data_IF_278042043799
#
_entry.id   IF_278042043799
#
_cell.length_a   1.000
_cell.length_b   1.000
_cell.length_c   1.000
_cell.angle_alpha   90.00
_cell.angle_beta   90.00
_cell.angle_gamma   90.00
#
_symmetry.space_group_name_H-M   'P 1'
#
loop_
_entity.id
_entity.type
_entity.pdbx_description
1 polymer ?
#
# COMPACT_ATOMS: atom_id res chain seq x y z
N UNK A 1 2.47 15.09 15.19
CA UNK A 1 1.97 15.81 14.61
C UNK A 1 0.89 16.95 14.48
N UNK A 2 -0.36 16.86 15.46
CA UNK A 2 -1.28 17.95 15.19
C UNK A 2 -1.17 18.29 16.79
N UNK A 3 -0.25 18.24 17.20
CA UNK A 3 0.34 19.69 18.39
C UNK A 3 0.94 20.40 18.40
N UNK A 4 1.77 20.22 16.91
CA UNK A 4 2.59 21.32 15.76
C UNK A 4 1.71 21.82 15.02
N UNK A 5 1.03 21.02 14.53
CA UNK A 5 0.25 21.45 12.82
C UNK A 5 -1.04 21.02 13.19
N UNK A 6 -1.89 22.71 13.54
CA UNK A 6 -3.52 22.51 14.02
C UNK A 6 -4.41 21.53 13.20
N UNK A 7 -3.74 21.75 11.70
CA UNK A 7 -4.13 21.33 10.75
C UNK A 7 -4.05 19.67 9.85
N UNK A 8 -3.50 18.96 11.02
CA UNK A 8 -2.79 17.40 10.76
C UNK A 8 -3.81 17.13 11.67
N UNK A 9 -5.22 17.02 11.57
CA UNK A 9 -6.42 16.18 12.23
C UNK A 9 -6.93 15.24 11.66
N UNK A 10 -5.90 14.35 10.43
CA UNK A 10 -6.45 13.79 9.27
C UNK A 10 -6.11 12.80 10.14
N UNK A 11 -6.49 10.99 9.76
CA UNK A 11 -6.51 10.22 10.36
C UNK A 11 -6.45 9.06 9.38
N UNK A 12 -5.65 7.72 9.65
CA UNK A 12 -5.54 6.64 8.65
C UNK A 12 -6.53 6.30 7.86
N UNK A 13 -8.02 6.44 8.44
CA UNK A 13 -9.03 6.25 7.66
C UNK A 13 -8.84 6.99 6.58
N UNK A 14 -8.93 8.51 6.27
CA UNK A 14 -9.06 9.36 5.37
C UNK A 14 -7.59 8.74 4.26
N UNK A 15 -6.76 8.55 4.74
CA UNK A 15 -5.23 8.07 3.89
C UNK A 15 -5.86 6.69 3.05
N UNK A 16 -6.52 6.03 3.82
CA UNK A 16 -6.41 4.32 3.26
C UNK A 16 -7.57 4.62 2.08
N UNK A 17 -8.79 5.27 1.94
CA UNK A 17 -9.63 5.53 1.26
C UNK A 17 -9.20 6.06 0.02
N UNK A 18 -7.79 7.13 0.36
CA UNK A 18 -7.08 8.13 -0.56
C UNK A 18 -6.23 6.54 -1.90
N UNK A 19 -5.44 6.24 -0.84
CA UNK A 19 -4.32 4.99 -1.22
C UNK A 19 -5.38 4.42 -2.11
N UNK A 20 -6.58 3.72 -1.71
CA UNK A 20 -7.33 2.99 -2.19
C UNK A 20 -7.72 3.52 -3.90
N UNK A 21 -8.38 4.85 -4.01
CA UNK A 21 -8.49 5.24 -5.29
C UNK A 21 -7.52 5.37 -5.63
N UNK A 22 -6.42 6.29 -5.64
CA UNK A 22 -5.59 5.92 -6.58
C UNK A 22 -4.66 4.89 -6.66
N UNK A 23 -4.68 3.33 -6.23
CA UNK A 23 -4.18 2.61 -6.43
C UNK A 23 -5.13 1.80 -7.65
N UNK A 24 -6.52 2.15 -7.69
CA UNK A 24 -7.86 1.99 -8.75
C UNK A 24 -7.40 3.32 -9.97
N UNK A 25 -6.77 4.32 -9.91
CA UNK A 25 -6.22 5.06 -11.14
C UNK A 25 -4.84 4.80 -11.72
N UNK A 26 -4.09 4.23 -11.14
CA UNK A 26 -2.62 3.42 -11.28
C UNK A 26 -3.30 2.24 -12.20
N UNK A 27 -4.08 1.24 -11.46
CA UNK A 27 -4.36 0.03 -12.39
C UNK A 27 -5.64 0.33 -13.67
N UNK A 28 -6.48 1.24 -13.79
CA UNK A 28 -7.28 1.75 -14.59
C UNK A 28 -6.10 2.37 -16.03
N UNK A 29 -5.26 3.02 -15.44
CA UNK A 29 -4.53 3.44 -16.60
C UNK A 29 -3.23 2.67 -17.17
N UNK A 30 -2.95 1.43 -16.63
CA UNK A 30 -2.39 0.22 -16.99
C UNK A 30 -2.52 -0.44 -17.77
N UNK A 31 -4.68 -1.03 -17.48
CA UNK A 31 -5.15 -1.69 -17.88
C UNK A 31 -5.88 -1.06 -19.55
N UNK A 32 -5.80 -0.05 -19.49
CA UNK A 32 -5.92 1.56 -20.79
C UNK A 32 -5.10 1.40 -21.47
N UNK A 33 -3.64 0.78 -21.20
CA UNK A 33 -2.82 1.43 -22.29
C UNK A 33 -2.10 -0.04 -22.47
N UNK A 34 -1.97 -1.13 -21.80
CA UNK A 34 -1.45 -2.72 -21.59
C UNK A 34 -1.70 -3.15 -21.04
N UNK A 35 -3.33 -3.21 -21.13
CA UNK A 35 -3.96 -4.29 -20.16
C UNK A 35 -3.97 -5.71 -20.80
N UNK A 36 -3.99 -5.59 -22.38
CA UNK A 36 -4.04 -6.84 -23.18
C UNK A 36 -2.45 -8.01 -22.84
N UNK A 37 -1.80 -6.99 -22.91
CA UNK A 37 -0.35 -7.36 -23.21
C UNK A 37 -0.04 -8.05 -21.35
N UNK A 38 -0.41 -7.11 -20.60
CA UNK A 38 0.24 -7.83 -19.31
C UNK A 38 -0.95 -8.83 -18.50
N UNK A 39 -2.35 -9.14 -19.48
CA UNK A 39 -3.24 -10.00 -18.93
C UNK A 39 -4.14 -9.65 -17.75
N UNK A 40 -4.56 -7.82 -17.52
CA UNK A 40 -5.06 -7.73 -16.43
C UNK A 40 -6.59 -7.55 -16.58
N UNK A 41 -7.11 -8.30 -15.57
CA UNK A 41 -8.45 -8.91 -15.28
C UNK A 41 -8.87 -7.43 -14.37
N UNK A 42 -10.56 -7.81 -14.30
CA UNK A 42 -11.27 -7.22 -13.28
C UNK A 42 -10.49 -7.15 -11.72
N UNK A 43 -10.63 -8.37 -11.44
CA UNK A 43 -9.87 -9.60 -9.92
C UNK A 43 -8.42 -8.32 -9.90
N UNK A 44 -7.54 -8.40 -10.23
CA UNK A 44 -6.77 -7.24 -10.39
C UNK A 44 -6.62 -6.51 -10.26
N UNK A 45 -7.49 -5.60 -10.32
CA UNK A 45 -8.12 -4.19 -9.91
C UNK A 45 -8.24 -3.95 -8.66
N UNK A 46 -9.28 -5.66 -8.25
CA UNK A 46 -10.12 -5.42 -7.01
C UNK A 46 -9.02 -5.85 -6.02
N UNK A 47 -8.26 -6.43 -6.47
CA UNK A 47 -7.43 -6.83 -5.55
C UNK A 47 -6.08 -5.98 -5.20
N UNK A 48 -5.74 -5.26 -6.21
CA UNK A 48 -4.58 -3.80 -5.83
C UNK A 48 -5.46 -3.39 -4.64
N UNK A 49 -6.75 -2.19 -5.02
CA UNK A 49 -7.13 -1.79 -4.68
C UNK A 49 -7.52 -1.76 -2.96
N UNK A 50 -8.10 -3.54 -2.87
CA UNK A 50 -8.07 -3.87 -1.41
C UNK A 50 -7.04 -4.03 -0.41
N UNK A 51 -5.85 -4.06 -1.45
CA UNK A 51 -4.59 -4.09 -0.52
C UNK A 51 -4.12 -2.47 -0.01
N UNK A 52 -4.37 -1.82 -0.86
CA UNK A 52 -4.07 -0.20 -1.21
C UNK A 52 -4.91 0.40 0.29
N UNK A 53 -6.46 0.08 0.65
CA UNK A 53 -7.15 0.34 1.48
C UNK A 53 -6.80 -0.16 2.79
N UNK A 54 -6.77 -1.50 2.77
CA UNK A 54 -6.02 -2.43 4.01
C UNK A 54 -4.85 -2.22 4.44
N UNK A 55 -3.50 -1.56 3.63
CA UNK A 55 -2.11 -1.75 4.22
C UNK A 55 -1.81 -1.27 5.47
N UNK A 56 -2.73 -0.15 6.01
CA UNK A 56 -2.66 0.54 7.31
C UNK A 56 -3.64 0.57 8.84
N UNK A 57 -4.22 -0.72 8.24
CA UNK A 57 -5.00 -1.64 9.14
C UNK A 57 -4.85 -1.43 10.74
N UNK A 58 -3.13 -1.82 10.51
CA UNK A 58 -2.47 -2.62 11.68
C UNK A 58 -1.82 -1.96 12.20
N UNK A 59 -2.37 -0.05 12.52
CA UNK A 59 -1.03 0.63 13.08
C UNK A 59 -1.50 1.00 14.18
N UNK A 60 -1.22 1.07 15.40
CA UNK A 60 -1.44 1.15 16.19
C UNK A 60 -1.73 2.94 16.74
N UNK A 61 -2.16 2.96 18.35
CA UNK A 61 -1.89 4.17 18.67
C UNK A 61 -0.90 5.05 17.88
N UNK A 62 -1.44 6.74 17.80
CA UNK A 62 -0.31 7.59 17.15
C UNK A 62 0.65 6.59 15.64
N UNK A 63 0.15 6.00 15.36
CA UNK A 63 1.29 5.09 14.14
C UNK A 63 2.44 4.96 14.55
N UNK A 64 3.39 5.45 13.75
CA UNK A 64 4.80 5.16 14.07
C UNK A 64 5.18 5.37 15.26
N UNK A 65 4.94 6.21 15.79
CA UNK A 65 5.29 6.76 17.05
C UNK A 65 5.22 5.43 18.00
N UNK A 66 4.10 4.78 17.89
CA UNK A 66 3.62 3.08 18.83
C UNK A 66 4.53 2.39 18.17
N UNK A 67 5.12 1.72 17.24
CA UNK A 67 5.84 1.05 16.67
C UNK A 67 7.62 1.65 16.95
N UNK A 68 7.96 2.27 16.88
CA UNK A 68 9.08 2.95 16.80
C UNK A 68 10.08 3.38 18.16
N UNK A 69 8.78 4.19 18.72
CA UNK A 69 8.69 4.61 20.13
C UNK A 69 8.41 4.09 21.52
N UNK A 70 7.63 2.88 21.20
CA UNK A 70 5.98 3.24 22.50
C UNK A 70 6.66 1.68 22.80
N UNK A 71 6.38 0.73 21.66
CA UNK A 71 6.94 -0.83 21.80
C UNK A 71 8.53 -1.22 22.19
N UNK A 72 10.05 -0.84 21.57
CA UNK A 72 10.90 -0.92 21.95
C UNK A 72 11.18 -0.85 23.21
N UNK A 73 10.28 0.44 23.90
CA UNK A 73 10.66 0.33 25.56
C UNK A 73 9.83 -0.27 26.45
N UNK A 74 8.17 -0.66 26.02
CA UNK A 74 7.62 -1.60 26.73
C UNK A 74 8.13 -3.44 26.60
N UNK A 75 8.27 -3.73 25.59
CA UNK A 75 8.84 -4.93 25.34
C UNK A 75 9.93 -4.63 24.05
N UNK A 76 11.44 -4.91 24.51
CA UNK A 76 12.35 -5.28 23.93
C UNK A 76 12.35 -6.22 23.05
N UNK A 77 12.60 -6.43 22.09
CA UNK A 77 13.23 -7.54 21.14
C UNK A 77 11.51 -7.52 20.39
N UNK A 78 10.57 -6.44 20.32
CA UNK A 78 9.39 -7.06 19.75
C UNK A 78 9.63 -6.93 18.34
N UNK A 79 9.59 -8.03 17.19
CA UNK A 79 9.63 -7.47 15.83
C UNK A 79 8.31 -7.60 14.79
N UNK A 80 6.99 -6.62 15.84
CA UNK A 80 6.14 -5.76 15.37
C UNK A 80 6.31 -5.01 14.39
N UNK A 81 5.85 -4.99 13.20
CA UNK A 81 5.31 -4.56 12.25
C UNK A 81 4.00 -3.64 12.02
N UNK A 82 3.48 -2.20 11.47
CA UNK A 82 1.50 -2.32 11.17
C UNK A 82 1.60 -3.01 9.99
N UNK A 83 2.09 -3.60 8.87
CA UNK A 83 2.46 -4.30 7.69
C UNK A 83 1.83 -5.72 8.30
N UNK A 84 2.68 -6.16 9.14
CA UNK A 84 2.48 -8.11 9.72
C UNK A 84 0.88 -7.53 10.27
N UNK A 85 0.58 -6.91 10.99
CA UNK A 85 -0.22 -6.53 12.51
C UNK A 85 -1.37 -6.40 10.96
N UNK A 86 -1.85 -5.62 9.56
CA UNK A 86 -2.56 -5.34 8.66
C UNK A 86 -2.61 -6.91 8.34
N UNK A 87 -1.88 -7.79 8.05
CA UNK A 87 -2.27 -8.96 7.02
C UNK A 87 -3.01 -9.78 8.67
N UNK A 88 -2.66 -9.26 9.87
CA UNK A 88 -2.90 -10.48 10.84
C UNK A 88 -4.63 -9.71 11.08
N UNK A 89 -5.29 -8.91 10.84
CA UNK A 89 -6.35 -8.27 11.15
C UNK A 89 -7.04 -8.29 9.97
N UNK A 90 -6.34 -8.17 8.84
CA UNK A 90 -7.32 -9.24 7.51
C UNK A 90 -8.05 -10.12 7.90
N UNK A 91 -7.18 -11.10 8.61
CA UNK A 91 -7.72 -12.62 8.35
C UNK A 91 -8.56 -12.44 9.93
N UNK A 92 -8.36 -11.71 10.86
CA UNK A 92 -9.35 -11.43 11.63
C UNK A 92 -10.72 -11.31 11.33
N UNK A 93 -10.64 -9.91 9.88
CA UNK A 93 -12.06 -9.59 9.09
C UNK A 93 -12.29 -10.52 9.06
N UNK A 94 -12.39 -10.88 7.98
CA UNK A 94 -12.66 -11.92 7.08
C UNK A 94 -13.24 -12.81 8.11
N UNK A 95 -12.53 -13.57 9.06
CA UNK A 95 -13.42 -14.64 9.79
C UNK A 95 -14.30 -14.09 10.57
N UNK A 96 -14.18 -13.13 11.19
CA UNK A 96 -14.94 -12.10 12.05
C UNK A 96 -16.87 -11.92 11.41
N UNK A 97 -16.32 -11.41 10.31
CA UNK A 97 -17.86 -11.21 9.25
C UNK A 97 -17.95 -12.24 8.24
N UNK A 98 -17.34 -13.21 8.19
CA UNK A 98 -17.65 -14.31 6.90
C UNK A 98 -17.56 -13.61 5.84
N UNK A 99 -16.45 -13.05 5.04
CA UNK A 99 -16.72 -12.69 3.79
C UNK A 99 -16.20 -13.42 3.26
N UNK A 100 -17.20 -13.87 2.11
CA UNK A 100 -16.58 -14.72 1.03
C UNK A 100 -15.79 -14.55 0.15
N UNK A 101 -14.41 -14.72 0.73
CA UNK A 101 -13.54 -14.09 -0.53
C UNK A 101 -12.37 -15.64 -1.00
N UNK A 102 -11.67 -15.74 -1.72
CA UNK A 102 -11.28 -16.78 -2.32
C UNK A 102 -9.91 -16.82 -1.59
N UNK A 103 -9.00 -17.94 -0.80
CA UNK A 103 -8.07 -17.95 -0.07
C UNK A 103 -6.92 -17.24 -1.09
N UNK A 104 -6.59 -17.39 -2.37
CA UNK A 104 -5.34 -17.36 -2.92
C UNK A 104 -6.04 -15.81 -3.05
N UNK A 105 -7.32 -15.26 -3.29
CA UNK A 105 -6.77 -13.71 -3.30
C UNK A 105 -6.72 -12.88 -1.91
N UNK A 106 -7.25 -13.75 -0.72
CA UNK A 106 -6.74 -13.22 0.18
C UNK A 106 -5.20 -12.95 0.44
N UNK A 107 -4.75 -14.31 0.16
CA UNK A 107 -3.06 -14.48 -0.03
C UNK A 107 -2.46 -13.21 -0.86
N UNK A 108 -2.81 -12.58 -1.79
CA UNK A 108 -2.21 -12.02 -2.41
C UNK A 108 -2.18 -10.61 -2.10
N UNK A 109 -3.56 -10.16 -1.59
CA UNK A 109 -4.08 -8.82 -0.86
C UNK A 109 -2.91 -8.56 0.19
N UNK A 110 -2.78 -9.89 1.30
CA UNK A 110 -1.32 -9.66 2.31
C UNK A 110 -0.19 -9.80 1.60
N UNK A 111 0.25 -10.22 0.89
CA UNK A 111 1.49 -10.46 0.18
C UNK A 111 2.17 -9.11 -0.27
N UNK A 112 1.29 -8.49 -1.65
CA UNK A 112 1.15 -6.95 -1.57
C UNK A 112 1.09 -5.72 0.01
N UNK A 113 0.67 -6.22 0.52
CA UNK A 113 0.65 -5.26 1.81
C UNK A 113 2.08 -5.12 2.53
N UNK A 114 2.51 -6.36 2.69
CA UNK A 114 3.85 -6.98 3.55
C UNK A 114 5.15 -6.50 2.08
N UNK A 115 4.80 -6.45 1.29
CA UNK A 115 5.72 -6.44 0.08
C UNK A 115 6.99 -5.25 0.37
N UNK A 116 6.98 -4.39 1.10
CA UNK A 116 7.64 -3.21 1.65
C UNK A 116 8.98 -4.01 2.91
N UNK A 117 8.31 -5.19 3.56
CA UNK A 117 8.95 -5.48 4.26
C UNK A 117 9.50 -6.25 4.31
N UNK A 118 9.41 -7.64 3.17
CA UNK A 118 9.62 -9.02 3.01
C UNK A 118 9.99 -9.01 1.44
N UNK A 119 11.32 -8.61 0.94
CA UNK A 119 11.50 -8.48 -0.12
C UNK A 119 11.22 -9.85 -1.15
N UNK A 120 11.62 -10.74 -0.13
CA UNK A 120 12.44 -12.11 -0.80
C UNK A 120 10.92 -12.70 -1.01
N UNK A 121 9.36 -12.51 -0.79
CA UNK A 121 8.20 -13.48 -1.05
C UNK A 121 7.79 -12.99 -2.91
N UNK A 122 8.39 -11.70 -3.60
CA UNK A 122 8.73 -11.11 -4.65
C UNK A 122 8.95 -12.19 -5.23
N UNK A 123 10.44 -12.97 -4.97
CA UNK A 123 10.77 -14.41 -5.88
C UNK A 123 10.00 -15.08 -6.48
N UNK A 124 9.15 -15.94 -5.43
CA UNK A 124 8.08 -16.57 -6.27
C UNK A 124 7.07 -16.44 -7.25
N UNK A 125 6.61 -14.93 -7.22
CA UNK A 125 5.83 -14.65 -8.25
C UNK A 125 6.02 -14.24 -9.67
N UNK A 126 6.50 -14.59 -10.61
CA UNK A 126 7.38 -14.35 -11.79
C UNK A 126 6.47 -13.64 -12.55
N UNK A 127 4.66 -14.23 -12.42
CA UNK A 127 3.95 -13.32 -13.29
C UNK A 127 3.15 -12.15 -12.76
N UNK A 128 2.72 -11.23 -13.30
CA UNK A 128 2.16 -9.81 -12.73
C UNK A 128 2.89 -9.11 -11.78
N UNK A 129 4.03 -9.23 -11.62
CA UNK A 129 5.12 -8.87 -10.25
C UNK A 129 4.69 -7.30 -10.15
N UNK A 130 4.72 -6.47 -11.05
CA UNK A 130 4.29 -5.10 -11.29
C UNK A 130 2.78 -4.55 -10.38
N UNK A 131 2.23 -5.33 -9.54
CA UNK A 131 1.04 -4.89 -9.27
C UNK A 131 1.82 -5.15 -7.61
N UNK A 132 2.20 -5.19 -7.36
CA UNK A 132 3.35 -5.37 -5.69
C UNK A 132 4.09 -3.83 -5.39
N UNK A 133 4.56 -3.34 -6.89
CA UNK A 133 4.94 -2.17 -6.83
C UNK A 133 4.13 -0.90 -7.04
N UNK A 134 2.71 -1.15 -6.60
CA UNK A 134 1.86 -0.36 -6.90
C UNK A 134 1.26 0.24 -5.67
N UNK A 135 1.31 -0.73 -4.48
CA UNK A 135 0.58 -0.07 -3.03
C UNK A 135 2.05 0.18 -2.30
N UNK A 136 2.74 -1.11 -1.94
CA UNK A 136 3.57 -0.99 -0.93
C UNK A 136 5.23 -1.34 -1.80
N UNK A 137 6.23 -0.01 -2.27
CA UNK A 137 7.45 -0.86 -3.39
C UNK A 137 8.33 -0.83 -2.19
N UNK A 138 8.50 -2.13 -1.98
CA UNK A 138 9.94 -2.64 -1.34
C UNK A 138 11.04 -2.60 -2.09
N UNK A 139 10.98 -2.13 -3.57
CA UNK A 139 11.97 -2.20 -4.54
C UNK A 139 12.73 -0.64 -4.48
N UNK A 140 12.25 0.89 -4.67
CA UNK A 140 12.65 1.60 -4.36
C UNK A 140 11.53 2.57 -4.25
N UNK A 141 10.56 2.45 -3.36
CA UNK A 141 9.56 3.19 -2.43
C UNK A 141 9.24 4.21 -3.24
N UNK A 142 8.73 3.81 -4.56
CA UNK A 142 7.67 5.00 -5.47
C UNK A 142 6.18 3.94 -5.13
N UNK A 143 5.36 4.40 -4.41
CA UNK A 143 4.38 3.64 -4.25
C UNK A 143 2.73 4.66 -4.06
N UNK A 144 1.85 4.12 -4.36
CA UNK A 144 0.61 5.23 -4.09
C UNK A 144 0.34 5.59 -2.52
N UNK A 145 1.00 5.07 -1.52
CA UNK A 145 1.04 5.30 -0.32
C UNK A 145 1.64 6.51 -0.25
N UNK A 146 2.49 6.73 -0.60
CA UNK A 146 3.10 7.99 -0.41
C UNK A 146 2.68 9.38 -1.64
N UNK A 147 2.36 8.88 -2.04
CA UNK A 147 1.41 9.75 -3.24
C UNK A 147 0.37 10.33 -2.95
N UNK A 148 -0.90 9.58 -2.00
CA UNK A 148 -1.36 10.41 -1.12
C UNK A 148 -0.69 11.14 0.87
N UNK A 149 0.29 10.48 1.14
CA UNK A 149 0.10 10.99 2.27
C UNK A 149 0.99 12.34 1.73
N UNK A 150 1.62 12.04 1.24
CA UNK A 150 2.36 13.82 0.89
C UNK A 150 1.87 14.71 0.39
N UNK A 151 0.46 14.55 -0.55
CA UNK A 151 -0.42 15.43 -1.19
C UNK A 151 -1.48 16.12 0.28
N UNK A 152 -1.65 15.15 1.14
CA UNK A 152 -2.92 15.12 2.01
C UNK A 152 -2.07 16.08 3.89
N UNK A 153 -0.74 15.43 3.80
CA UNK A 153 -0.13 15.98 4.76
C UNK A 153 0.28 16.91 4.82
N UNK A 154 1.05 17.95 2.94
CA UNK A 154 1.31 18.95 2.70
C UNK A 154 0.51 19.67 2.69
N UNK A 155 -1.33 19.56 2.26
CA UNK A 155 -2.34 19.92 2.65
C UNK A 155 -2.29 20.48 3.71
N UNK A 156 -2.32 19.50 4.82
CA UNK A 156 -3.05 19.86 6.33
C UNK A 156 -1.36 20.35 6.95
N UNK A 157 -0.70 20.48 6.61
CA UNK A 157 0.72 21.64 7.39
C UNK A 157 0.13 22.60 6.66
N UNK A 158 -0.39 22.94 5.61
CA UNK A 158 -0.09 24.21 4.93
C UNK A 158 1.65 24.47 4.08
N UNK A 159 2.16 23.59 3.50
CA UNK A 159 3.09 23.35 2.39
C UNK A 159 2.71 22.49 1.06
N UNK A 160 3.71 23.77 0.22
CA UNK A 160 3.27 22.88 -0.91
C UNK A 160 4.38 22.16 -1.26
N UNK A 161 3.02 21.17 -1.76
CA UNK A 161 3.64 19.92 -2.40
C UNK A 161 4.20 19.84 -3.93
N UNK A 162 5.40 19.62 -4.58
CA UNK A 162 6.26 20.06 -5.97
C UNK A 162 5.85 18.76 -6.28
N UNK A 163 5.23 17.02 -5.98
CA UNK A 163 5.22 16.16 -6.68
C UNK A 163 3.35 16.03 -7.23
N UNK A 164 3.45 15.38 -8.65
CA UNK A 164 2.27 15.78 -9.38
C UNK A 164 2.46 13.95 -9.73
N UNK A 165 1.55 13.77 -8.69
CA UNK A 165 1.50 11.75 -8.70
C UNK A 165 0.23 11.49 -9.96
N UNK A 166 -0.50 12.75 -10.25
CA UNK A 166 -1.14 12.31 -11.44
C UNK A 166 -0.44 12.10 -13.11
N UNK A 167 0.59 12.82 -13.26
CA UNK A 167 1.38 13.18 -13.95
C UNK A 167 2.34 11.51 -14.21
N UNK A 168 2.10 11.22 -12.85
CA UNK A 168 3.62 9.75 -12.62
C UNK A 168 2.32 8.91 -13.30
N UNK A 169 1.07 8.78 -12.91
CA UNK A 169 -0.12 7.63 -13.04
C UNK A 169 -0.12 7.93 -14.79
N UNK A 170 -0.09 8.53 -15.58
CA UNK A 170 -0.32 8.67 -17.10
C UNK A 170 0.67 8.21 -17.50
N UNK A 171 1.94 8.24 -16.73
CA UNK A 171 3.17 7.76 -18.16
C UNK A 171 3.67 7.09 -17.62
N UNK A 172 3.24 6.07 -16.37
CA UNK A 172 3.76 4.80 -16.06
C UNK A 172 3.34 3.37 -16.80
N UNK A 173 4.12 2.69 -17.27
CA UNK A 173 4.23 1.58 -18.12
C UNK A 173 5.18 0.35 -17.67
N UNK A 174 4.49 -1.08 -17.55
CA UNK A 174 4.99 -2.09 -17.53
C UNK A 174 5.77 -2.54 -18.45
N UNK A 175 7.56 -2.91 -18.24
CA UNK A 175 7.89 -3.06 -19.24
C UNK A 175 8.85 -4.25 -18.91
N UNK A 176 9.48 -5.42 -19.57
CA UNK A 176 10.76 -6.13 -19.58
C UNK A 176 11.81 -5.68 -18.82
N UNK A 177 12.19 -6.21 -17.83
CA UNK A 177 13.55 -5.48 -17.40
C UNK A 177 14.67 -6.98 -17.54
N UNK A 178 15.53 -6.68 -18.78
CA UNK A 178 16.73 -7.66 -19.20
C UNK A 178 17.62 -7.49 -17.70
N UNK A 179 17.56 -8.77 -16.48
CA UNK A 179 18.75 -8.11 -15.55
C UNK A 179 20.01 -8.24 -16.71
N UNK A 180 20.67 -7.06 -16.62
CA UNK A 180 21.70 -6.81 -17.07
C UNK A 180 22.82 -7.65 -15.65
N UNK A 181 23.78 -8.51 -16.68
CA UNK A 181 24.44 -9.84 -15.92
C UNK A 181 25.62 -8.56 -14.94
#
# INVERSE_FOLDING_TARGET
>A
TYLVFPGAVHTRFEHSLGVYRLAGEAMNNLQKYQGNELGIDRIDVQTVKLAGLLHDIGHGPFSHLFEHEFLPRVNPGSTWSHEHMSALLLDSIVDKHSIDIEPDYLKVIKEMIVASSDVSTAEGVKEKRFLYDIVANGRNGIDVDKFDYIDRDCRACGIGSNFQHWRHSKICTVGQTDNAR
#
